data_IF_569394205457
#
_entry.id   IF_569394205457
#
_cell.length_a   1.000
_cell.length_b   1.000
_cell.length_c   1.000
_cell.angle_alpha   90.00
_cell.angle_beta   90.00
_cell.angle_gamma   90.00
#
_symmetry.space_group_name_H-M   'P 1'
#
loop_
_entity.id
_entity.type
_entity.pdbx_description
1 polymer ?
#
# COMPACT_ATOMS: atom_id res chain seq x y z
N UNK A 1 -21.93 -52.09 3.92
CA UNK A 1 -22.68 -51.59 4.88
C UNK A 1 -21.31 -50.84 5.74
N UNK A 2 -20.91 -50.57 6.00
CA UNK A 2 -19.94 -49.97 6.79
C UNK A 2 -19.19 -48.79 6.03
N UNK A 3 -19.08 -49.19 5.07
CA UNK A 3 -18.46 -48.12 4.05
C UNK A 3 -18.69 -46.70 4.28
N UNK A 4 -19.94 -46.31 4.27
CA UNK A 4 -20.69 -45.42 4.45
C UNK A 4 -19.42 -44.24 5.42
N UNK A 5 -19.27 -44.64 5.99
CA UNK A 5 -18.41 -43.78 7.04
C UNK A 5 -17.65 -42.84 6.19
N UNK A 6 -16.96 -43.45 5.80
CA UNK A 6 -15.91 -42.90 5.50
C UNK A 6 -16.23 -41.55 4.74
N UNK A 7 -17.13 -40.99 4.00
CA UNK A 7 -17.39 -40.22 3.85
C UNK A 7 -17.09 -38.59 4.11
N UNK A 8 -18.11 -38.67 5.52
CA UNK A 8 -17.97 -37.55 5.92
C UNK A 8 -16.88 -37.32 6.28
N UNK A 9 -15.77 -37.51 6.42
CA UNK A 9 -15.10 -36.58 6.99
C UNK A 9 -13.90 -35.90 5.99
N UNK A 10 -14.03 -36.04 4.65
CA UNK A 10 -13.62 -35.07 3.92
C UNK A 10 -14.40 -34.10 3.79
N UNK A 11 -15.41 -33.62 4.23
CA UNK A 11 -16.26 -32.23 4.30
C UNK A 11 -15.94 -31.71 5.74
N UNK A 12 -14.69 -31.92 6.49
CA UNK A 12 -14.10 -31.18 7.45
C UNK A 12 -13.13 -30.22 6.81
N UNK A 13 -12.70 -30.94 6.06
CA UNK A 13 -11.30 -30.27 5.83
C UNK A 13 -11.76 -28.61 5.00
N UNK A 14 -13.08 -28.76 3.85
CA UNK A 14 -13.24 -27.67 3.63
C UNK A 14 -13.22 -26.34 4.97
N UNK A 15 -13.80 -26.61 5.11
CA UNK A 15 -14.23 -25.57 6.09
C UNK A 15 -12.92 -24.75 6.89
N UNK A 16 -11.66 -25.15 6.80
CA UNK A 16 -10.68 -24.70 7.11
C UNK A 16 -10.48 -24.02 6.82
N UNK A 17 -10.41 -24.18 5.09
CA UNK A 17 -9.79 -23.58 3.69
C UNK A 17 -10.11 -22.22 3.98
N UNK A 18 -11.13 -21.70 4.20
CA UNK A 18 -11.71 -20.17 3.85
C UNK A 18 -11.64 -19.21 4.50
N UNK A 19 -10.61 -19.41 5.82
CA UNK A 19 -10.61 -18.68 7.02
C UNK A 19 -9.41 -17.32 6.35
N UNK A 20 -8.20 -17.72 5.51
CA UNK A 20 -7.37 -17.42 5.41
C UNK A 20 -7.78 -15.84 4.27
N UNK A 21 -8.18 -14.77 4.83
CA UNK A 21 -7.93 -13.67 3.70
C UNK A 21 -6.68 -13.37 3.74
N UNK A 22 -6.37 -12.33 2.55
CA UNK A 22 -5.16 -11.35 2.95
C UNK A 22 -5.16 -10.67 3.88
N UNK A 23 -4.65 -10.01 4.24
CA UNK A 23 -4.13 -9.01 5.31
C UNK A 23 -4.31 -7.52 4.82
N UNK A 24 -5.00 -7.01 5.27
CA UNK A 24 -4.91 -5.67 4.98
C UNK A 24 -4.31 -5.04 5.72
N UNK A 25 -3.18 -4.24 5.09
CA UNK A 25 -2.66 -3.25 5.99
C UNK A 25 -3.22 -2.50 6.79
N UNK A 26 -2.33 -2.12 7.73
CA UNK A 26 -3.65 -1.46 9.31
C UNK A 26 -3.19 -0.01 8.92
N UNK A 27 -3.87 0.46 9.45
CA UNK A 27 -3.73 2.34 9.67
C UNK A 27 -4.84 2.57 8.26
N UNK A 28 -4.80 3.92 8.82
CA UNK A 28 -5.83 5.19 7.63
C UNK A 28 -4.99 5.50 6.64
N UNK A 29 -5.77 5.27 5.59
CA UNK A 29 -5.34 5.51 4.15
C UNK A 29 -6.18 6.55 3.92
N UNK A 30 -4.99 7.53 2.92
CA UNK A 30 -5.49 8.88 2.96
C UNK A 30 -4.99 9.08 1.30
N UNK A 31 -5.57 9.64 0.04
CA UNK A 31 -5.13 9.83 -1.04
C UNK A 31 -4.51 11.28 -0.87
N UNK A 32 -2.87 11.40 -1.59
CA UNK A 32 -2.01 12.14 -1.70
C UNK A 32 -2.14 12.49 -3.15
N UNK A 33 -1.47 13.52 -3.48
CA UNK A 33 -0.71 14.10 -4.63
C UNK A 33 0.39 15.43 -4.67
N UNK A 34 1.39 14.73 -5.45
CA UNK A 34 2.53 15.64 -5.81
C UNK A 34 3.67 15.15 -6.44
N UNK A 35 4.50 16.14 -6.00
CA UNK A 35 5.28 15.80 -7.32
C UNK A 35 6.96 15.47 -6.75
N UNK A 36 7.38 14.60 -7.58
CA UNK A 36 8.55 13.99 -6.76
C UNK A 36 9.96 14.92 -6.83
N UNK A 37 10.49 14.76 -5.64
CA UNK A 37 11.77 16.03 -5.57
C UNK A 37 12.90 15.12 -5.54
N UNK A 38 13.01 13.69 -5.18
CA UNK A 38 14.21 13.36 -4.89
C UNK A 38 13.92 11.96 -4.64
N UNK A 39 14.71 10.86 -4.71
CA UNK A 39 14.89 9.46 -4.69
C UNK A 39 16.06 8.89 -4.19
N UNK A 40 15.66 7.42 -3.04
CA UNK A 40 16.56 7.19 -2.48
C UNK A 40 16.55 5.75 -2.51
N UNK A 41 17.23 5.14 -3.87
CA UNK A 41 16.87 3.68 -3.53
C UNK A 41 17.12 2.75 -2.99
N UNK A 42 18.65 3.37 -1.34
CA UNK A 42 18.92 2.63 -0.64
C UNK A 42 17.90 2.13 0.40
N UNK A 43 16.92 2.75 0.70
CA UNK A 43 15.53 2.99 1.30
C UNK A 43 14.68 2.76 1.01
N UNK A 44 14.15 2.84 -0.43
CA UNK A 44 12.90 2.90 -1.26
C UNK A 44 12.17 4.33 -0.84
N UNK A 45 12.54 5.33 -0.36
CA UNK A 45 12.28 6.88 -0.08
C UNK A 45 12.34 7.47 -0.98
N UNK A 46 11.21 8.11 -1.07
CA UNK A 46 10.83 9.56 -2.29
C UNK A 46 10.26 10.60 -1.07
N UNK A 47 10.91 11.80 -1.66
CA UNK A 47 11.04 13.24 -1.07
C UNK A 47 9.87 13.74 -1.90
N UNK A 48 8.59 14.11 -1.29
CA UNK A 48 7.46 14.37 -2.07
C UNK A 48 7.19 15.77 -1.42
N UNK A 49 6.79 16.34 -2.44
CA UNK A 49 5.86 17.87 -2.53
C UNK A 49 4.36 17.09 -2.75
N UNK A 50 4.21 17.26 -1.79
CA UNK A 50 2.87 17.02 -1.17
C UNK A 50 2.00 18.12 -1.38
N UNK A 51 0.82 18.06 -1.60
CA UNK A 51 -0.74 18.96 -1.90
C UNK A 51 -1.15 18.32 -0.11
N UNK A 52 -2.56 19.07 0.71
CA UNK A 52 -3.02 18.72 1.53
C UNK A 52 -3.22 17.04 1.37
N UNK A 53 -2.99 16.37 2.21
CA UNK A 53 -3.02 14.79 2.48
C UNK A 53 -4.73 15.07 3.58
N UNK A 54 -5.59 14.61 3.05
CA UNK A 54 -6.93 14.50 4.22
C UNK A 54 -6.66 15.48 5.09
N UNK A 55 -7.05 15.31 6.38
CA UNK A 55 -7.18 16.11 7.58
C UNK A 55 -5.27 15.67 8.54
N UNK A 56 -4.99 15.14 8.07
CA UNK A 56 -3.74 14.39 8.45
C UNK A 56 -2.53 15.26 8.39
N UNK A 57 -2.39 15.70 7.29
CA UNK A 57 -1.24 16.50 7.14
C UNK A 57 -1.35 17.98 6.04
N UNK A 58 -0.81 18.98 6.19
CA UNK A 58 -1.08 20.23 5.62
C UNK A 58 -0.16 19.79 4.22
N UNK A 59 -0.06 20.37 3.34
CA UNK A 59 0.78 21.00 2.24
C UNK A 59 1.98 21.44 2.49
N UNK A 60 3.14 20.01 2.02
CA UNK A 60 4.52 20.04 2.26
C UNK A 60 5.41 19.05 1.91
N UNK A 61 6.52 19.82 2.09
CA UNK A 61 7.16 18.28 1.24
C UNK A 61 8.35 17.64 2.18
N UNK A 62 8.38 16.31 2.30
CA UNK A 62 8.44 15.35 2.79
C UNK A 62 9.12 13.82 2.33
N UNK A 63 9.63 13.20 3.06
CA UNK A 63 9.97 11.83 2.79
C UNK A 63 9.10 10.50 3.22
N UNK A 64 8.64 9.55 2.06
CA UNK A 64 7.38 9.02 2.01
C UNK A 64 8.23 7.57 1.81
N UNK A 65 8.17 6.79 2.64
CA UNK A 65 8.58 5.55 2.43
C UNK A 65 7.87 4.85 1.04
N UNK A 66 8.00 4.08 0.27
CA UNK A 66 7.27 3.51 -0.74
C UNK A 66 7.15 1.77 -0.96
N UNK A 67 6.20 1.44 -0.64
CA UNK A 67 6.01 -0.03 -0.85
C UNK A 67 4.79 -0.82 -1.15
N UNK A 68 4.90 -1.57 -2.11
CA UNK A 68 6.15 -2.42 -2.07
C UNK A 68 7.38 -1.74 -3.00
N UNK A 69 8.01 -2.29 -3.26
CA UNK A 69 9.13 -2.03 -4.05
C UNK A 69 8.84 -1.53 -5.56
N UNK A 70 7.92 -2.46 -6.29
CA UNK A 70 7.55 -2.27 -7.43
C UNK A 70 6.86 -1.02 -7.55
N UNK A 71 6.25 -0.12 -6.45
CA UNK A 71 5.82 1.05 -6.37
C UNK A 71 6.92 1.87 -6.55
N UNK A 72 7.97 1.58 -5.58
CA UNK A 72 8.79 2.80 -5.76
C UNK A 72 9.72 2.94 -7.62
N UNK A 73 9.16 1.92 -7.48
CA UNK A 73 10.10 1.56 -9.30
C UNK A 73 9.71 2.32 -10.13
N UNK A 74 8.36 2.77 -9.99
CA UNK A 74 7.85 3.67 -10.70
C UNK A 74 8.01 5.24 -11.25
N UNK A 75 8.58 5.48 -10.22
CA UNK A 75 9.10 7.10 -9.55
C UNK A 75 10.43 7.43 -10.70
N UNK A 76 10.00 8.73 -10.82
CA UNK A 76 11.21 9.57 -11.42
C UNK A 76 11.05 10.91 -10.73
N UNK A 77 12.10 11.20 -10.46
CA UNK A 77 12.30 13.04 -10.18
C UNK A 77 11.80 13.51 -10.99
N UNK A 78 10.68 14.83 -10.66
CA UNK A 78 9.94 15.60 -11.36
C UNK A 78 8.40 15.40 -11.66
N UNK A 79 8.14 13.91 -11.66
CA UNK A 79 7.17 13.31 -12.11
C UNK A 79 5.89 13.62 -11.02
N UNK A 80 4.89 13.45 -11.39
CA UNK A 80 3.38 14.34 -10.88
C UNK A 80 3.05 13.04 -10.37
N UNK A 81 2.42 12.67 -9.17
CA UNK A 81 1.71 11.37 -8.58
C UNK A 81 0.72 11.58 -7.82
N UNK A 82 0.16 10.37 -8.04
CA UNK A 82 -0.98 10.53 -7.27
C UNK A 82 -0.89 8.81 -6.42
N UNK A 83 -1.63 8.64 -5.27
CA UNK A 83 -1.14 7.41 -4.41
C UNK A 83 -1.80 7.25 -3.53
N UNK A 84 -1.82 6.00 -1.97
CA UNK A 84 -2.08 6.25 -1.16
C UNK A 84 -0.80 6.36 0.15
N UNK A 85 -1.24 7.34 1.21
CA UNK A 85 -0.35 6.90 2.43
C UNK A 85 -1.45 6.37 3.47
N UNK A 86 -0.44 5.40 4.16
CA UNK A 86 -1.36 4.35 4.76
C UNK A 86 -0.38 4.80 6.35
N UNK A 87 -1.50 5.43 6.86
CA UNK A 87 -0.73 5.54 8.35
C UNK A 87 -1.04 4.99 9.31
N UNK A 88 -0.24 4.38 10.53
CA UNK A 88 -0.18 3.62 11.30
C UNK A 88 0.94 4.44 12.23
N UNK A 89 0.63 5.25 12.87
CA UNK A 89 1.24 6.33 13.85
C UNK A 89 2.02 5.32 14.98
N UNK A 90 3.43 6.00 14.74
CA UNK A 90 3.76 7.50 14.01
C UNK A 90 4.30 6.71 12.70
N UNK A 91 4.56 5.68 12.69
CA UNK A 91 4.34 5.27 11.08
C UNK A 91 3.92 5.37 9.82
N UNK A 92 4.26 5.56 8.79
CA UNK A 92 3.72 6.13 7.38
C UNK A 92 4.24 5.98 6.39
N UNK A 93 3.69 5.32 5.26
CA UNK A 93 4.25 4.68 3.53
C UNK A 93 3.60 5.08 3.12
N UNK A 94 3.89 5.45 1.60
CA UNK A 94 3.24 5.37 0.14
C UNK A 94 3.11 4.13 -0.14
N UNK A 95 1.87 4.14 -0.80
CA UNK A 95 1.66 2.83 -1.33
C UNK A 95 0.84 2.93 -2.92
N UNK A 96 0.64 2.14 -3.64
CA UNK A 96 -0.15 2.07 -4.82
C UNK A 96 -0.17 3.64 -5.62
N UNK A 97 0.90 3.78 -6.19
CA UNK A 97 1.77 5.03 -6.79
C UNK A 97 0.91 5.28 -8.35
N UNK A 98 0.01 5.99 -8.64
CA UNK A 98 -0.15 6.37 -10.12
C UNK A 98 0.87 7.61 -10.92
N UNK A 99 1.17 7.05 -11.71
CA UNK A 99 2.06 8.64 -12.37
C UNK A 99 1.36 9.37 -13.33
N UNK A 100 1.27 10.29 -12.89
CA UNK A 100 0.04 11.03 -13.56
C UNK A 100 0.82 11.78 -14.74
N UNK A 101 -0.08 12.41 -15.76
CA UNK A 101 0.49 12.66 -17.28
C UNK A 101 0.88 14.00 -16.79
N UNK A 102 1.87 14.76 -17.36
CA UNK A 102 2.66 15.68 -17.74
C UNK A 102 1.95 16.70 -18.46
N UNK A 103 1.44 18.16 -18.01
CA UNK A 103 0.92 18.94 -18.82
C UNK A 103 1.80 19.88 -19.55
#
# INVERSE_FOLDING_TARGET
MTRLITVLLAALLLASCGLHGPKEPEGKKYSMQGTVKALDPATKTATIDAGRIGDWMEAMTMPYRVKPDAEFAKLNVGDRIEGTVIVNDPDYYLTTVKVLPKQ
#
